data_IF_902389025718
#
_entry.id   IF_902389025718
#
_cell.length_a   1.000
_cell.length_b   1.000
_cell.length_c   1.000
_cell.angle_alpha   90.00
_cell.angle_beta   90.00
_cell.angle_gamma   90.00
#
_symmetry.space_group_name_H-M   'P 1'
#
loop_
_entity.id
_entity.type
_entity.pdbx_description
1 polymer ?
#
# COMPACT_ATOMS: atom_id res chain seq x y z
N UNK A 1 -49.06 -51.85 13.55
CA UNK A 1 -48.96 -50.67 12.27
C UNK A 1 -49.32 -49.65 13.56
N UNK A 2 -48.06 -48.63 13.54
CA UNK A 2 -47.86 -47.30 13.24
C UNK A 2 -46.68 -46.97 13.12
N UNK A 3 -46.25 -45.48 12.70
CA UNK A 3 -45.63 -45.13 11.34
C UNK A 3 -44.18 -44.91 11.57
N UNK A 4 -43.42 -45.16 10.86
CA UNK A 4 -41.53 -44.38 11.00
C UNK A 4 -41.88 -43.01 11.75
N UNK A 5 -40.79 -42.73 12.19
CA UNK A 5 -40.25 -41.63 12.34
C UNK A 5 -39.78 -40.60 11.56
N UNK A 6 -40.10 -39.66 11.40
CA UNK A 6 -39.35 -38.45 10.82
C UNK A 6 -38.01 -38.03 10.66
N UNK A 7 -37.57 -38.51 9.92
CA UNK A 7 -36.02 -37.81 9.77
C UNK A 7 -36.04 -36.35 9.87
N UNK A 8 -35.19 -35.73 11.01
CA UNK A 8 -35.03 -34.48 10.78
C UNK A 8 -33.88 -33.89 9.60
N UNK A 9 -34.94 -33.48 8.49
CA UNK A 9 -33.36 -32.92 7.73
C UNK A 9 -32.95 -31.64 8.18
N UNK A 10 -31.85 -31.61 8.57
CA UNK A 10 -30.83 -30.60 9.12
C UNK A 10 -31.11 -29.64 7.47
N UNK A 11 -31.76 -29.03 7.33
CA UNK A 11 -31.61 -27.79 6.11
C UNK A 11 -30.24 -27.88 4.97
N UNK A 12 -30.35 -28.91 4.16
CA UNK A 12 -29.25 -28.73 3.41
C UNK A 12 -28.62 -27.47 2.48
N UNK A 13 -28.88 -26.33 2.86
CA UNK A 13 -28.38 -25.27 2.17
C UNK A 13 -27.42 -24.60 3.43
N UNK A 14 -26.20 -25.75 3.15
CA UNK A 14 -24.67 -24.95 3.06
C UNK A 14 -24.15 -23.57 2.75
N UNK A 15 -24.69 -22.46 3.53
CA UNK A 15 -24.47 -20.98 3.18
C UNK A 15 -23.27 -20.93 2.08
N UNK A 16 -23.91 -20.47 1.09
CA UNK A 16 -22.54 -20.19 -0.27
C UNK A 16 -21.30 -19.33 0.83
N UNK A 17 -20.33 -20.25 0.88
CA UNK A 17 -19.10 -19.36 1.52
C UNK A 17 -18.08 -18.38 0.56
N UNK A 18 -18.52 -18.59 -0.80
CA UNK A 18 -17.68 -17.76 -1.97
C UNK A 18 -17.69 -16.48 -1.20
N UNK A 19 -18.27 -15.92 -1.10
CA UNK A 19 -17.74 -14.40 -0.83
C UNK A 19 -16.88 -14.19 0.51
N UNK A 20 -16.88 -14.96 1.44
CA UNK A 20 -15.99 -15.15 3.03
C UNK A 20 -14.29 -15.69 1.97
N UNK A 21 -14.42 -16.55 0.95
CA UNK A 21 -13.17 -17.26 0.53
C UNK A 21 -12.43 -16.00 -0.57
N UNK A 22 -13.20 -15.53 -1.33
CA UNK A 22 -13.05 -14.52 -1.64
C UNK A 22 -12.57 -13.57 -1.08
N UNK A 23 -12.99 -12.56 -0.26
CA UNK A 23 -12.43 -11.58 0.48
C UNK A 23 -11.87 -12.10 1.11
N UNK A 24 -11.11 -13.36 1.39
CA UNK A 24 -10.17 -13.87 2.59
C UNK A 24 -8.88 -13.72 1.14
N UNK A 25 -9.06 -14.30 0.00
CA UNK A 25 -8.13 -14.40 -0.88
C UNK A 25 -7.79 -12.53 -1.80
N UNK A 26 -9.09 -11.79 -1.89
CA UNK A 26 -8.76 -10.25 -1.65
C UNK A 26 -7.55 -9.41 -0.97
N UNK A 27 -7.84 -9.81 0.32
CA UNK A 27 -7.04 -9.23 1.69
C UNK A 27 -5.90 -10.01 1.57
N UNK A 28 -5.54 -11.22 1.32
CA UNK A 28 -3.93 -11.14 1.56
C UNK A 28 -3.17 -11.34 -0.18
N UNK A 29 -3.52 -11.06 -1.19
CA UNK A 29 -3.23 -10.75 -2.15
C UNK A 29 -3.32 -9.17 -2.64
N UNK A 30 -4.11 -8.26 -1.52
CA UNK A 30 -3.60 -6.65 -1.44
C UNK A 30 -2.63 -6.40 -1.04
N UNK A 31 -1.46 -6.69 -0.28
CA UNK A 31 -0.62 -6.51 -0.20
C UNK A 31 0.87 -6.69 -1.19
N UNK A 32 0.93 -7.72 -1.95
CA UNK A 32 1.24 -8.04 -3.41
C UNK A 32 0.63 -7.49 -4.15
N UNK A 33 -0.32 -7.26 -4.26
CA UNK A 33 -1.04 -6.16 -6.42
C UNK A 33 -0.66 -5.08 -5.49
N UNK A 34 -0.88 -4.61 -4.21
CA UNK A 34 -0.06 -2.90 -4.13
C UNK A 34 1.56 -3.08 -4.34
N UNK A 35 2.02 -3.94 -3.72
CA UNK A 35 3.42 -3.76 -4.20
C UNK A 35 4.08 -3.51 -5.78
N UNK A 36 3.30 -4.55 -6.66
CA UNK A 36 3.09 -4.57 -7.91
C UNK A 36 2.83 -3.65 -8.31
N UNK A 37 1.92 -2.86 -8.35
CA UNK A 37 0.95 -1.89 -8.62
C UNK A 37 1.91 -0.50 -8.22
N UNK A 38 2.49 -0.27 -7.25
CA UNK A 38 3.66 0.82 -6.55
C UNK A 38 4.35 0.79 -7.66
N UNK A 39 5.38 -0.48 -7.82
CA UNK A 39 6.24 -0.50 -8.33
C UNK A 39 5.98 -0.16 -10.28
N UNK A 40 4.94 -0.86 -10.88
CA UNK A 40 4.51 -0.34 -12.04
C UNK A 40 4.22 1.12 -12.22
N UNK A 41 3.98 1.85 -11.19
CA UNK A 41 3.54 3.23 -11.12
C UNK A 41 4.47 3.98 -10.93
N UNK A 42 5.45 3.74 -10.22
CA UNK A 42 7.01 4.58 -9.81
C UNK A 42 7.86 4.18 -11.50
N UNK A 43 7.63 2.82 -11.68
CA UNK A 43 8.90 2.26 -13.17
C UNK A 43 8.05 3.05 -14.38
N UNK A 44 6.70 3.32 -14.59
CA UNK A 44 5.72 4.20 -15.40
C UNK A 44 6.31 5.49 -16.05
N UNK A 45 6.11 5.93 -13.89
CA UNK A 45 6.78 7.60 -13.95
C UNK A 45 7.89 8.38 -14.20
N UNK A 46 9.05 6.88 -14.33
CA UNK A 46 10.32 7.08 -14.54
C UNK A 46 10.16 7.20 -15.67
N UNK A 47 9.88 6.02 -16.25
CA UNK A 47 9.92 6.12 -17.95
C UNK A 47 9.81 7.55 -18.43
N UNK A 48 8.83 7.74 -18.04
CA UNK A 48 7.81 9.37 -18.86
C UNK A 48 9.09 10.34 -18.56
N UNK A 49 9.54 10.09 -17.45
CA UNK A 49 10.12 11.39 -16.75
C UNK A 49 11.70 11.00 -17.67
N UNK A 50 12.36 9.89 -17.94
CA UNK A 50 13.91 9.48 -18.21
C UNK A 50 13.51 9.39 -20.10
N UNK A 51 12.53 9.03 -20.64
CA UNK A 51 12.43 8.97 -21.77
C UNK A 51 13.19 9.61 -22.94
N UNK A 52 12.58 11.03 -22.78
CA UNK A 52 12.89 12.34 -23.18
C UNK A 52 14.55 12.56 -23.44
N UNK A 53 15.38 12.62 -22.36
CA UNK A 53 16.20 12.91 -21.79
C UNK A 53 17.49 11.69 -22.65
N UNK A 54 16.71 10.43 -22.34
CA UNK A 54 17.86 9.46 -22.97
C UNK A 54 17.71 9.54 -24.60
N UNK A 55 16.53 9.83 -25.29
CA UNK A 55 16.32 9.28 -26.62
C UNK A 55 17.24 10.67 -27.42
N UNK A 56 17.79 11.68 -26.50
CA UNK A 56 18.43 13.00 -26.69
C UNK A 56 19.65 12.70 -26.69
N UNK A 57 20.12 11.70 -25.82
CA UNK A 57 21.68 11.33 -25.39
C UNK A 57 22.09 10.50 -26.21
N UNK A 58 20.91 9.25 -26.25
CA UNK A 58 21.70 7.71 -26.51
C UNK A 58 20.82 7.53 -27.92
N UNK A 59 20.33 8.37 -28.77
CA UNK A 59 18.94 8.43 -29.68
C UNK A 59 18.54 6.79 -29.90
N UNK A 60 18.35 6.10 -28.36
CA UNK A 60 18.24 4.40 -28.61
C UNK A 60 16.83 4.43 -27.22
N UNK A 61 15.64 4.04 -27.79
CA UNK A 61 14.91 3.85 -26.82
C UNK A 61 15.43 2.69 -25.80
N UNK A 62 15.50 2.39 -24.33
CA UNK A 62 15.82 1.33 -23.41
C UNK A 62 14.62 0.99 -22.85
N UNK A 63 13.75 -0.41 -23.27
CA UNK A 63 12.38 -0.14 -23.01
C UNK A 63 12.72 -1.31 -21.32
N UNK A 64 12.08 -0.78 -20.43
CA UNK A 64 11.90 -1.08 -19.14
C UNK A 64 13.05 -0.83 -18.07
N UNK A 65 13.82 0.75 -18.71
CA UNK A 65 14.55 1.31 -17.69
C UNK A 65 14.38 1.98 -16.56
N UNK A 66 12.83 2.04 -16.58
CA UNK A 66 11.97 2.46 -15.36
C UNK A 66 11.89 1.93 -14.81
N UNK A 67 11.63 0.21 -15.09
CA UNK A 67 11.82 -0.27 -13.64
C UNK A 67 12.96 -0.83 -12.99
N UNK A 68 14.19 -0.80 -13.63
CA UNK A 68 15.57 -0.96 -12.81
C UNK A 68 16.07 0.06 -12.39
N UNK A 69 15.60 1.12 -12.80
CA UNK A 69 15.59 2.72 -12.05
C UNK A 69 14.26 2.42 -11.01
N UNK A 70 13.63 1.82 -11.04
CA UNK A 70 12.67 1.51 -9.76
C UNK A 70 13.21 0.74 -8.60
N UNK A 71 13.80 -0.59 -9.07
CA UNK A 71 14.36 -1.65 -7.93
C UNK A 71 15.50 -0.91 -7.30
N UNK A 72 16.38 -0.16 -8.18
CA UNK A 72 17.83 0.73 -7.38
C UNK A 72 16.87 1.76 -6.61
N UNK A 73 15.74 2.68 -6.78
CA UNK A 73 15.30 3.50 -5.95
C UNK A 73 14.83 2.89 -4.46
N UNK A 74 14.25 1.40 -4.65
CA UNK A 74 13.78 0.79 -3.62
C UNK A 74 14.98 0.36 -2.84
N UNK A 75 15.57 -0.35 -3.56
CA UNK A 75 17.21 -0.68 -2.57
C UNK A 75 17.64 0.25 -2.12
N UNK A 76 17.97 1.28 -2.49
CA UNK A 76 18.80 2.75 -1.66
C UNK A 76 17.85 2.90 -0.56
N UNK A 77 16.19 2.76 -0.60
CA UNK A 77 15.85 3.49 0.42
C UNK A 77 15.50 2.33 1.20
N UNK A 78 15.50 1.10 0.88
CA UNK A 78 16.12 0.19 1.99
C UNK A 78 16.50 -0.27 2.67
N UNK A 79 18.18 0.48 1.63
CA UNK A 79 19.36 0.29 2.32
C UNK A 79 19.35 1.58 3.41
N UNK A 80 19.11 2.66 3.05
CA UNK A 80 18.86 3.98 4.05
C UNK A 80 17.93 3.58 5.33
N UNK A 81 16.75 3.40 5.02
CA UNK A 81 16.11 2.66 6.33
C UNK A 81 16.57 2.06 7.54
N UNK A 82 17.85 0.71 6.89
CA UNK A 82 18.60 -0.22 7.38
C UNK A 82 19.73 0.10 8.03
N UNK A 83 19.80 1.64 8.02
CA UNK A 83 21.42 1.74 8.67
C UNK A 83 20.94 3.26 9.25
N UNK A 84 21.46 3.62 10.23
CA UNK A 84 21.38 4.71 11.60
C UNK A 84 21.55 6.03 10.73
N UNK A 85 21.87 6.09 9.25
CA UNK A 85 21.50 7.41 8.61
C UNK A 85 20.17 8.13 8.48
N UNK A 86 19.17 7.15 8.62
CA UNK A 86 17.78 7.39 9.03
C UNK A 86 17.15 8.41 10.11
N UNK A 87 18.16 7.85 11.24
CA UNK A 87 18.02 8.55 12.40
C UNK A 87 18.49 10.05 12.23
N UNK A 88 19.66 10.12 11.67
CA UNK A 88 20.25 11.76 11.46
C UNK A 88 19.38 11.95 10.88
N UNK A 89 18.79 11.47 9.04
CA UNK A 89 18.16 12.42 8.65
C UNK A 89 16.59 12.92 9.04
N UNK A 90 15.92 12.16 9.60
CA UNK A 90 15.03 12.29 10.12
C UNK A 90 14.99 13.38 11.51
N UNK A 91 16.23 13.37 12.30
CA UNK A 91 16.53 14.64 13.10
C UNK A 91 16.57 15.85 12.63
N UNK A 92 17.26 16.13 11.42
CA UNK A 92 17.63 17.18 10.92
C UNK A 92 16.06 17.79 9.91
N UNK A 93 15.71 16.59 9.49
CA UNK A 93 14.00 16.74 8.72
C UNK A 93 12.90 17.60 9.56
N UNK A 94 13.32 16.89 11.25
CA UNK A 94 12.60 17.46 12.30
C UNK A 94 12.86 18.83 12.99
N UNK A 95 14.30 19.33 12.47
CA UNK A 95 14.91 20.14 13.08
C UNK A 95 14.34 21.12 11.50
N UNK A 96 13.99 21.35 10.45
CA UNK A 96 13.74 22.13 9.66
C UNK A 96 12.18 22.52 9.48
N UNK A 97 11.42 20.71 9.90
CA UNK A 97 10.29 20.83 9.81
C UNK A 97 9.30 21.48 10.97
N UNK A 98 10.21 21.64 12.00
CA UNK A 98 10.52 22.19 13.32
C UNK A 98 9.76 23.80 13.28
N UNK A 99 10.54 24.19 11.96
CA UNK A 99 9.91 25.36 11.67
C UNK A 99 9.02 25.99 11.22
N UNK A 100 8.29 25.15 10.39
CA UNK A 100 7.05 25.28 9.38
C UNK A 100 5.38 24.60 10.20
N UNK A 101 4.86 25.23 10.88
CA UNK A 101 4.46 25.13 12.06
C UNK A 101 2.96 24.22 11.06
N UNK A 102 2.73 24.35 9.94
CA UNK A 102 1.48 24.23 9.25
C UNK A 102 1.54 22.98 9.12
N UNK A 103 2.24 22.60 9.18
CA UNK A 103 2.55 20.80 8.76
C UNK A 103 1.99 20.03 10.21
N UNK A 104 2.45 20.28 11.07
CA UNK A 104 2.25 19.49 12.79
C UNK A 104 0.57 20.27 12.53
N UNK A 105 -0.42 21.41 12.08
CA UNK A 105 -1.63 21.26 12.20
C UNK A 105 -2.31 20.49 11.40
N UNK A 106 -2.00 19.95 10.11
CA UNK A 106 -2.62 19.52 9.43
C UNK A 106 -2.55 17.65 9.68
N UNK A 107 -1.45 17.54 9.84
CA UNK A 107 -1.57 16.05 10.63
C UNK A 107 -2.17 16.22 11.75
N UNK A 108 -2.02 17.20 12.48
CA UNK A 108 -3.45 17.06 14.01
C UNK A 108 -4.50 16.83 13.79
N UNK A 109 -5.23 17.73 12.72
CA UNK A 109 -6.02 17.98 12.12
C UNK A 109 -7.07 16.42 11.77
N UNK A 110 -5.92 16.18 11.05
CA UNK A 110 -6.68 14.53 10.15
C UNK A 110 -6.54 13.83 10.99
N UNK A 111 -5.49 13.51 12.25
CA UNK A 111 -5.36 12.78 13.11
C UNK A 111 -6.79 12.58 14.18
N UNK A 112 -7.32 13.66 14.36
CA UNK A 112 -8.42 14.40 15.09
C UNK A 112 -9.40 13.93 14.42
N UNK A 113 -9.70 14.45 13.21
CA UNK A 113 -11.27 13.95 12.34
C UNK A 113 -11.00 12.41 12.28
N UNK A 114 -10.19 11.63 12.09
CA UNK A 114 -9.84 10.28 12.03
C UNK A 114 -10.40 9.75 13.34
N UNK A 115 -9.59 10.40 14.35
CA UNK A 115 -9.81 9.98 15.50
C UNK A 115 -10.93 10.22 16.33
N UNK A 116 -12.11 11.31 15.80
CA UNK A 116 -13.41 11.11 15.91
C UNK A 116 -14.23 9.84 14.85
N UNK A 117 -13.78 9.77 13.68
CA UNK A 117 -14.58 9.18 13.18
C UNK A 117 -14.75 7.51 13.55
N UNK A 118 -13.37 7.26 14.46
CA UNK A 118 -13.24 5.79 14.65
C UNK A 118 -13.13 5.50 15.89
N UNK A 119 -13.04 6.26 16.83
CA UNK A 119 -13.16 6.78 18.31
C UNK A 119 -14.08 6.99 18.89
N UNK A 120 -15.77 7.36 17.94
CA UNK A 120 -16.88 7.97 18.67
C UNK A 120 -17.51 7.03 19.11
N UNK A 121 -17.09 6.26 20.21
CA UNK A 121 -17.98 5.50 21.08
C UNK A 121 -17.11 4.82 22.08
N UNK A 122 -17.66 5.99 22.74
CA UNK A 122 -17.20 5.76 24.26
C UNK A 122 -17.67 7.18 25.34
N UNK A 123 -18.48 7.31 25.56
CA UNK A 123 -18.81 7.82 27.31
C UNK A 123 -20.40 7.09 27.57
#
# INVERSE_FOLDING_TARGET
MTLPVPIAQKPLFQRIHLRRWFAQGLLISLPIGLTVYVVLWIGGWLNNLFEAPIKALFGVDIPGLGLLLTLMIILGVGFLASHVLTAWIFEKLNTVLGRIPVLHSLYSTIHETVGLLFGGTDR
#
